data_IF_900543573818
#
_entry.id   IF_900543573818
#
_cell.length_a   1.000
_cell.length_b   1.000
_cell.length_c   1.000
_cell.angle_alpha   90.00
_cell.angle_beta   90.00
_cell.angle_gamma   90.00
#
_symmetry.space_group_name_H-M   'P 1'
#
loop_
_entity.id
_entity.type
_entity.pdbx_description
1 polymer ?
#
# COMPACT_ATOMS: atom_id res chain seq x y z
N UNK A 1 16.08 6.22 0.17
CA UNK A 1 15.76 5.05 -0.22
C UNK A 1 13.88 4.77 -0.10
N UNK A 2 14.06 4.80 -1.48
CA UNK A 2 12.43 4.68 -1.88
C UNK A 2 11.97 3.32 -1.95
N UNK A 3 10.75 3.27 -0.93
CA UNK A 3 10.30 1.70 -1.38
C UNK A 3 8.52 1.79 -1.48
N UNK A 4 8.03 0.79 -1.84
CA UNK A 4 6.99 0.50 -2.73
C UNK A 4 6.27 -0.25 -1.69
N UNK A 5 4.65 0.33 -1.13
CA UNK A 5 3.65 -0.25 0.18
C UNK A 5 2.46 -0.56 -0.78
N UNK A 6 2.04 -1.52 -1.09
CA UNK A 6 1.43 -2.03 -1.45
C UNK A 6 -0.49 -2.53 -0.24
N UNK A 7 -1.17 -1.42 -0.51
CA UNK A 7 -2.05 -1.74 0.64
C UNK A 7 -3.78 -2.06 -0.13
N UNK A 8 -4.25 -2.79 1.38
CA UNK A 8 -5.73 -3.12 0.85
C UNK A 8 -6.78 -2.48 1.91
N UNK A 9 -7.72 -1.93 0.93
CA UNK A 9 -9.07 -1.35 1.98
C UNK A 9 -10.12 -2.32 1.86
N UNK A 10 -10.54 -2.89 3.01
CA UNK A 10 -11.69 -3.26 3.16
C UNK A 10 -12.96 -2.73 3.80
N UNK A 11 -13.36 -2.39 2.57
CA UNK A 11 -14.47 -1.21 2.50
C UNK A 11 -15.87 -1.91 3.58
N UNK A 12 -16.14 -2.86 3.05
CA UNK A 12 -17.27 -3.53 3.63
C UNK A 12 -16.87 -4.12 5.09
N UNK A 13 -16.27 -4.61 5.44
CA UNK A 13 -15.63 -5.22 6.35
C UNK A 13 -14.58 -4.11 7.74
N UNK A 14 -15.61 -3.38 8.09
CA UNK A 14 -14.80 -2.53 9.22
C UNK A 14 -14.15 -1.33 8.84
N UNK A 15 -13.44 -0.96 7.61
CA UNK A 15 -13.12 -0.15 7.14
C UNK A 15 -11.79 -0.16 7.48
N UNK A 16 -11.47 -1.32 7.29
CA UNK A 16 -9.76 -2.02 7.91
C UNK A 16 -9.12 -1.56 6.35
N UNK A 17 -7.60 -1.06 6.95
CA UNK A 17 -6.87 -0.74 5.90
C UNK A 17 -5.25 -2.06 6.43
N UNK A 18 -5.14 -3.15 5.32
CA UNK A 18 -4.38 -3.93 5.03
C UNK A 18 -2.87 -3.80 4.62
N UNK A 19 -1.77 -3.76 5.06
CA UNK A 19 -0.57 -4.09 4.44
C UNK A 19 -0.06 -5.45 3.82
N UNK A 20 -0.19 -5.25 2.45
CA UNK A 20 -0.42 -6.76 1.73
C UNK A 20 1.24 -6.80 1.66
N UNK A 21 2.29 -6.04 1.57
CA UNK A 21 3.91 -6.05 1.57
C UNK A 21 4.68 -4.82 1.67
N UNK A 22 5.48 -4.37 1.54
CA UNK A 22 6.78 -3.84 1.31
C UNK A 22 7.81 -3.95 0.56
N UNK A 23 8.31 -2.92 -0.27
CA UNK A 23 8.95 -3.59 -1.50
C UNK A 23 10.25 -2.78 -2.24
N UNK A 24 11.28 -3.01 -2.18
CA UNK A 24 12.09 -1.83 -2.97
C UNK A 24 12.13 -1.83 -4.62
N UNK A 25 11.22 -2.58 -5.50
CA UNK A 25 10.76 -1.89 -6.48
C UNK A 25 9.77 -2.37 -6.67
N UNK A 26 9.40 -1.48 -7.73
CA UNK A 26 8.14 -1.09 -8.28
C UNK A 26 7.62 -2.22 -9.00
N UNK A 27 8.06 -3.26 -9.40
CA UNK A 27 8.02 -4.30 -10.19
C UNK A 27 6.90 -5.93 -9.80
N UNK A 28 7.75 -5.35 -8.46
CA UNK A 28 7.18 -6.66 -7.49
C UNK A 28 5.87 -6.22 -6.48
N UNK A 29 6.10 -4.90 -6.14
CA UNK A 29 4.76 -4.65 -6.11
C UNK A 29 3.32 -4.44 -6.22
N UNK A 30 3.66 -3.97 -7.74
CA UNK A 30 2.66 -4.44 -9.38
C UNK A 30 2.45 -5.87 -9.22
N UNK A 31 3.12 -6.66 -9.08
CA UNK A 31 2.63 -7.83 -9.14
C UNK A 31 2.35 -8.34 -7.54
N UNK A 32 2.46 -8.19 -6.42
CA UNK A 32 1.29 -8.12 -5.27
C UNK A 32 0.26 -7.38 -5.34
N UNK A 33 0.01 -6.23 -6.12
CA UNK A 33 -0.84 -5.60 -6.03
C UNK A 33 -1.96 -6.52 -7.27
N UNK A 34 -1.74 -6.65 -8.50
CA UNK A 34 -2.58 -7.75 -9.27
C UNK A 34 -2.76 -8.94 -8.62
N UNK A 35 -2.28 -9.65 -7.79
CA UNK A 35 -2.44 -10.64 -6.93
C UNK A 35 -3.92 -9.98 -6.37
N UNK A 36 -3.37 -8.82 -5.01
CA UNK A 36 -4.04 -8.23 -4.42
C UNK A 36 -5.72 -8.57 -5.27
N UNK A 37 -5.29 -7.60 -6.51
CA UNK A 37 -6.92 -7.22 -7.15
C UNK A 37 -7.33 -8.34 -7.30
N UNK A 38 -7.27 -9.63 -7.80
CA UNK A 38 -7.92 -10.61 -7.94
C UNK A 38 -8.73 -11.32 -7.08
N UNK A 39 -8.51 -11.14 -5.60
CA UNK A 39 -9.09 -11.56 -4.46
C UNK A 39 -10.11 -10.84 -3.72
N UNK A 40 -10.04 -9.27 -4.48
CA UNK A 40 -10.99 -8.46 -3.94
C UNK A 40 -12.28 -8.75 -4.12
N UNK A 41 -13.11 -8.31 -2.72
CA UNK A 41 -14.80 -7.95 -2.45
C UNK A 41 -14.99 -6.78 -3.05
N UNK A 42 -16.35 -6.69 -3.11
CA UNK A 42 -16.98 -5.57 -3.76
C UNK A 42 -16.99 -4.16 -3.13
N UNK A 43 -16.40 -3.50 -3.26
CA UNK A 43 -16.06 -2.14 -2.91
C UNK A 43 -14.71 -2.01 -1.81
N UNK A 44 -14.07 -2.93 -2.14
CA UNK A 44 -12.59 -3.05 -1.57
C UNK A 44 -11.96 -2.46 -2.78
N UNK A 45 -10.81 -1.68 -1.84
CA UNK A 45 -9.85 -0.71 -2.76
C UNK A 45 -8.47 -1.26 -2.62
N UNK A 46 -7.17 -1.39 -4.09
CA UNK A 46 -5.97 -1.60 -3.77
C UNK A 46 -5.42 -0.52 -4.33
N UNK A 47 -4.39 -0.25 -3.94
CA UNK A 47 -3.11 0.74 -4.09
C UNK A 47 -1.81 0.56 -3.64
N UNK A 48 -0.97 1.07 -4.58
CA UNK A 48 0.30 1.48 -4.15
C UNK A 48 0.81 2.55 -3.48
N UNK A 49 1.63 3.01 -2.69
CA UNK A 49 2.05 3.87 -2.00
C UNK A 49 3.47 4.71 -2.32
N UNK A 50 4.32 5.06 -2.29
CA UNK A 50 5.58 5.32 -2.90
C UNK A 50 6.03 6.08 -1.41
N UNK A 51 7.27 5.56 -0.85
CA UNK A 51 7.66 6.16 0.70
C UNK A 51 9.18 6.45 0.28
N UNK A 52 9.75 7.83 0.49
CA UNK A 52 11.18 7.66 0.38
C UNK A 52 11.30 7.75 2.20
N UNK A 53 12.15 6.54 2.43
CA UNK A 53 12.61 6.90 3.78
C UNK A 53 14.11 7.58 4.07
N UNK A 54 14.46 8.03 2.86
CA UNK A 54 15.30 9.10 3.67
C UNK A 54 14.57 10.61 4.15
N UNK A 55 13.37 10.25 3.75
CA UNK A 55 12.22 11.83 3.94
C UNK A 55 12.41 11.98 5.39
N UNK A 56 12.30 12.85 6.17
CA UNK A 56 12.24 13.07 7.40
C UNK A 56 11.36 13.76 7.17
N UNK A 57 9.49 12.84 7.70
CA UNK A 57 8.54 13.74 7.92
C UNK A 57 7.78 14.11 8.98
N UNK A 58 9.37 13.90 10.53
CA UNK A 58 9.60 14.38 11.52
C UNK A 58 9.32 15.87 11.94
N UNK A 59 9.54 16.90 10.49
CA UNK A 59 9.57 18.32 10.97
C UNK A 59 8.55 19.56 10.80
N UNK A 60 7.34 18.74 10.69
CA UNK A 60 6.31 19.64 10.26
C UNK A 60 5.46 20.14 12.00
N UNK A 61 6.23 20.83 12.96
CA UNK A 61 6.19 21.36 13.78
C UNK A 61 4.37 21.98 14.15
N UNK A 62 3.75 21.54 15.69
CA UNK A 62 3.16 22.21 15.71
C UNK A 62 2.26 23.04 15.80
#
# INVERSE_FOLDING_TARGET
MEVYVVLYEHYLQDHRIDVVGVFENISDAEEAWKKAREDMDFRDECWTVTKDLNRDYGKERY
#
